data_IF_618451144900
#
_entry.id   IF_618451144900
#
_cell.length_a   1.000
_cell.length_b   1.000
_cell.length_c   1.000
_cell.angle_alpha   90.00
_cell.angle_beta   90.00
_cell.angle_gamma   90.00
#
_symmetry.space_group_name_H-M   'P 1'
#
loop_
_entity.id
_entity.type
_entity.pdbx_description
1 polymer ?
#
# COMPACT_ATOMS: atom_id res chain seq x y z
N UNK A 1 -21.03 -11.79 -43.13
CA UNK A 1 -20.94 -10.98 -42.88
C UNK A 1 -21.34 -10.40 -44.16
N UNK A 2 -22.74 -9.26 -44.31
CA UNK A 2 -23.66 -8.58 -45.22
C UNK A 2 -23.15 -7.59 -46.34
N UNK A 3 -23.58 -8.02 -47.57
CA UNK A 3 -23.19 -6.85 -48.61
C UNK A 3 -23.18 -5.26 -47.78
N UNK A 4 -23.91 -5.26 -47.45
CA UNK A 4 -24.64 -3.97 -46.62
C UNK A 4 -22.92 -3.41 -45.86
N UNK A 5 -22.54 -4.24 -45.21
CA UNK A 5 -21.40 -4.24 -44.33
C UNK A 5 -19.87 -3.65 -45.11
N UNK A 6 -19.87 -4.57 -46.23
CA UNK A 6 -18.79 -3.68 -46.83
C UNK A 6 -19.26 -2.14 -47.51
N UNK A 7 -19.66 -2.52 -48.23
CA UNK A 7 -20.17 -1.04 -48.52
C UNK A 7 -20.26 0.05 -47.86
N UNK A 8 -20.46 -0.01 -46.70
CA UNK A 8 -20.45 1.28 -45.74
C UNK A 8 -18.82 1.28 -45.28
N UNK A 9 -18.13 0.25 -44.96
CA UNK A 9 -16.72 0.68 -44.87
C UNK A 9 -15.72 1.22 -46.00
N UNK A 10 -16.24 0.80 -47.46
CA UNK A 10 -15.11 1.33 -48.50
C UNK A 10 -15.99 3.10 -48.52
N UNK A 11 -16.93 3.56 -48.40
CA UNK A 11 -17.56 4.93 -48.45
C UNK A 11 -16.59 5.65 -47.73
N UNK A 12 -16.05 4.95 -46.00
CA UNK A 12 -15.28 5.72 -45.71
C UNK A 12 -14.14 5.91 -45.66
N UNK A 13 -13.87 4.63 -46.28
CA UNK A 13 -12.25 5.10 -46.62
C UNK A 13 -11.82 5.80 -47.22
N UNK A 14 -12.61 5.96 -48.60
CA UNK A 14 -12.55 6.80 -49.68
C UNK A 14 -12.63 8.78 -49.25
N UNK A 15 -12.65 8.44 -47.88
CA UNK A 15 -12.99 10.21 -47.56
C UNK A 15 -11.34 10.19 -46.54
N UNK A 16 -9.92 9.87 -46.40
CA UNK A 16 -8.85 9.83 -45.92
C UNK A 16 -8.05 10.39 -47.40
N UNK A 17 -7.01 11.68 -46.85
CA UNK A 17 -6.62 12.17 -47.95
C UNK A 17 -5.19 11.44 -48.09
N UNK A 18 -4.74 10.72 -49.49
CA UNK A 18 -3.77 10.24 -50.03
C UNK A 18 -2.36 10.83 -50.16
N UNK A 19 -1.53 10.85 -48.67
CA UNK A 19 -0.52 11.97 -48.50
C UNK A 19 0.11 12.22 -47.50
N UNK A 20 1.20 11.93 -46.95
CA UNK A 20 1.49 12.36 -45.26
C UNK A 20 2.40 13.92 -45.74
N UNK A 21 2.00 14.88 -44.54
CA UNK A 21 2.51 16.52 -44.43
C UNK A 21 4.18 15.88 -45.24
N UNK A 22 4.80 16.72 -45.47
CA UNK A 22 6.68 17.33 -45.91
C UNK A 22 6.49 17.94 -44.81
N UNK A 23 7.38 17.77 -44.08
CA UNK A 23 8.37 18.89 -43.26
C UNK A 23 9.15 19.72 -44.01
N UNK A 24 9.39 21.21 -44.07
CA UNK A 24 9.69 22.14 -44.75
C UNK A 24 11.61 21.56 -44.31
N UNK A 25 12.54 21.65 -45.10
CA UNK A 25 13.59 21.54 -44.73
C UNK A 25 14.61 22.33 -46.35
N UNK A 26 15.64 23.28 -45.79
CA UNK A 26 16.39 23.84 -46.49
C UNK A 26 16.61 25.27 -46.83
N UNK A 27 17.54 25.76 -47.41
CA UNK A 27 18.77 25.96 -46.74
C UNK A 27 19.30 27.69 -47.13
N UNK A 28 20.56 28.40 -46.92
CA UNK A 28 21.52 28.79 -45.63
C UNK A 28 21.69 30.22 -46.39
N UNK A 29 22.04 31.26 -45.01
CA UNK A 29 22.61 32.23 -45.15
C UNK A 29 24.12 32.28 -44.04
N UNK A 30 25.26 31.98 -44.50
CA UNK A 30 26.11 33.29 -44.19
C UNK A 30 27.03 33.95 -43.01
N UNK A 31 28.11 33.58 -42.45
CA UNK A 31 28.72 34.26 -41.87
C UNK A 31 29.57 35.42 -42.45
N UNK A 32 29.20 36.42 -42.31
CA UNK A 32 30.35 37.75 -42.49
C UNK A 32 30.74 38.07 -41.15
N UNK A 33 31.45 38.61 -40.66
CA UNK A 33 32.77 39.23 -39.75
C UNK A 33 32.32 40.65 -39.68
N UNK A 34 32.26 41.14 -38.48
CA UNK A 34 32.89 42.84 -38.01
C UNK A 34 33.03 42.40 -36.59
N UNK A 35 35.00 43.09 -36.86
CA UNK A 35 35.79 43.38 -35.72
C UNK A 35 35.18 44.79 -35.13
N UNK A 36 35.95 45.17 -34.49
CA UNK A 36 36.64 46.35 -33.78
C UNK A 36 35.67 46.61 -32.37
N UNK A 37 36.93 46.38 -30.86
CA UNK A 37 37.77 47.14 -30.50
C UNK A 37 37.03 48.23 -29.46
N UNK A 38 37.26 48.40 -28.15
CA UNK A 38 38.53 47.76 -28.01
C UNK A 38 38.48 48.34 -25.94
N UNK A 39 38.77 47.48 -25.02
CA UNK A 39 39.70 47.86 -23.30
C UNK A 39 40.09 46.51 -22.78
N UNK A 40 41.12 46.61 -23.42
CA UNK A 40 42.21 45.40 -22.18
C UNK A 40 42.65 46.48 -20.94
N UNK A 41 42.30 45.48 -19.98
CA UNK A 41 44.06 45.57 -19.22
C UNK A 41 43.27 45.06 -17.33
N UNK A 42 44.61 44.89 -17.08
CA UNK A 42 45.43 43.55 -17.10
C UNK A 42 45.64 42.68 -15.66
N UNK A 43 45.58 41.54 -16.16
CA UNK A 43 46.32 40.18 -15.03
C UNK A 43 46.79 40.36 -13.62
N UNK A 44 46.65 39.03 -12.85
CA UNK A 44 47.42 38.80 -12.00
C UNK A 44 47.32 37.17 -11.85
N UNK A 45 48.59 36.57 -12.13
CA UNK A 45 48.80 34.77 -11.95
C UNK A 45 48.84 34.16 -10.58
N UNK A 46 47.96 33.27 -10.50
CA UNK A 46 47.58 32.71 -9.02
C UNK A 46 46.61 31.46 -8.72
N UNK A 47 47.81 30.62 -9.43
CA UNK A 47 46.89 28.83 -9.45
C UNK A 47 47.21 28.63 -7.69
N UNK A 48 46.02 28.31 -7.31
CA UNK A 48 45.86 27.88 -5.73
C UNK A 48 44.87 26.45 -6.40
N UNK A 49 45.75 25.57 -6.29
CA UNK A 49 44.89 24.19 -5.99
C UNK A 49 44.20 24.40 -4.51
N UNK A 50 42.78 23.80 -4.24
CA UNK A 50 41.83 23.77 -2.83
C UNK A 50 42.42 22.27 -2.40
N UNK A 51 43.01 22.55 -1.16
CA UNK A 51 42.71 21.08 -0.49
C UNK A 51 41.62 20.83 0.19
N UNK A 52 41.59 19.08 -0.17
CA UNK A 52 40.08 18.70 0.27
C UNK A 52 40.26 18.56 1.74
N UNK A 53 39.77 19.58 2.83
CA UNK A 53 39.52 19.67 4.32
C UNK A 53 39.36 20.65 4.36
N UNK A 54 38.15 21.38 5.09
CA UNK A 54 37.72 22.30 5.70
C UNK A 54 36.36 22.29 5.67
N UNK A 55 35.55 21.71 6.44
CA UNK A 55 34.01 22.21 6.44
C UNK A 55 34.17 23.24 7.39
N UNK A 56 33.52 24.66 6.46
CA UNK A 56 33.81 25.79 6.61
C UNK A 56 31.94 26.81 7.22
N UNK A 57 31.22 25.59 7.53
CA UNK A 57 29.94 25.79 7.69
C UNK A 57 29.19 24.44 8.76
N UNK A 58 29.95 24.03 9.34
CA UNK A 58 29.12 23.13 10.12
C UNK A 58 28.99 23.84 11.01
N UNK A 59 27.56 24.40 11.81
CA UNK A 59 27.14 24.52 13.45
C UNK A 59 26.45 23.43 13.70
N UNK A 60 26.71 23.69 14.81
CA UNK A 60 26.34 21.95 15.57
C UNK A 60 24.55 22.81 16.07
N UNK A 61 23.41 22.56 14.92
CA UNK A 61 22.42 22.72 15.68
C UNK A 61 21.39 21.50 15.67
N UNK A 62 21.46 20.99 17.34
CA UNK A 62 19.96 20.22 18.08
C UNK A 62 19.23 20.75 17.39
N UNK A 63 18.55 21.28 16.24
CA UNK A 63 17.14 21.94 15.60
C UNK A 63 16.69 21.33 14.40
N UNK A 64 17.48 21.22 13.64
CA UNK A 64 17.75 20.77 12.33
C UNK A 64 16.94 19.56 12.14
N UNK A 65 16.83 18.27 12.82
CA UNK A 65 16.48 17.10 12.82
C UNK A 65 14.93 17.13 12.24
N UNK A 66 14.40 17.54 12.88
CA UNK A 66 12.52 17.84 12.72
C UNK A 66 12.64 18.37 11.52
N UNK A 67 13.22 19.01 11.10
CA UNK A 67 13.09 20.19 9.37
C UNK A 67 13.01 19.09 8.48
N UNK A 68 14.31 17.77 9.00
CA UNK A 68 14.74 16.52 7.79
C UNK A 68 13.76 15.44 8.21
N UNK A 69 13.48 15.43 9.26
CA UNK A 69 12.29 14.35 9.10
C UNK A 69 11.09 14.92 9.59
N UNK A 70 10.22 13.51 9.25
CA UNK A 70 8.47 13.96 9.87
C UNK A 70 8.06 12.56 10.28
N UNK A 71 7.53 12.78 11.31
CA UNK A 71 7.27 12.15 12.44
C UNK A 71 6.08 10.99 12.19
N UNK A 72 5.89 9.90 12.61
CA UNK A 72 4.64 9.33 12.45
C UNK A 72 3.65 9.71 12.87
N UNK A 73 3.60 10.15 14.11
CA UNK A 73 2.30 10.95 14.36
C UNK A 73 1.64 11.90 13.47
N UNK A 74 2.20 12.27 12.41
CA UNK A 74 1.65 13.23 11.41
C UNK A 74 0.69 12.47 10.91
N UNK A 75 0.62 11.31 10.54
CA UNK A 75 -0.14 10.44 10.07
C UNK A 75 -1.01 8.71 10.54
N UNK A 76 -0.97 8.94 11.91
CA UNK A 76 -1.29 7.60 12.72
C UNK A 76 -1.88 8.31 14.31
N UNK A 77 -2.68 7.61 14.69
CA UNK A 77 -3.11 8.15 15.42
C UNK A 77 -1.83 7.75 17.30
N UNK A 78 -1.59 5.86 16.68
CA UNK A 78 -1.35 5.50 17.77
C UNK A 78 -0.45 4.51 17.12
N UNK A 79 0.81 4.04 17.84
CA UNK A 79 1.58 2.46 17.54
C UNK A 79 1.14 1.56 18.75
N UNK A 80 1.12 0.37 17.86
CA UNK A 80 1.27 -0.95 19.50
C UNK A 80 1.86 -1.82 19.04
N UNK A 81 2.32 -2.70 20.28
CA UNK A 81 3.34 -3.43 20.02
C UNK A 81 2.43 -5.06 20.52
N UNK A 82 2.31 -5.95 19.32
CA UNK A 82 1.68 -7.08 19.83
C UNK A 82 2.50 -8.10 19.82
N UNK A 83 2.56 -8.82 20.86
CA UNK A 83 3.39 -9.85 21.21
C UNK A 83 2.20 -11.55 21.14
N UNK A 84 3.04 -12.17 20.10
CA UNK A 84 2.99 -13.43 19.75
C UNK A 84 4.22 -14.55 20.76
N UNK A 85 3.38 -15.52 21.52
CA UNK A 85 4.70 -16.81 21.20
C UNK A 85 4.26 -17.67 20.88
N UNK A 86 5.18 -17.82 20.21
CA UNK A 86 5.34 -18.99 18.91
C UNK A 86 6.22 -20.48 19.70
N UNK A 87 5.22 -20.68 20.88
CA UNK A 87 5.99 -22.28 21.93
C UNK A 87 6.74 -23.04 21.00
N UNK A 88 6.28 -23.88 19.71
CA UNK A 88 6.49 -24.68 18.60
C UNK A 88 8.36 -24.33 18.33
N UNK A 89 8.73 -22.68 18.01
CA UNK A 89 9.45 -22.59 17.69
C UNK A 89 10.41 -22.05 18.67
N UNK A 90 10.03 -21.97 20.14
CA UNK A 90 10.32 -20.89 21.04
C UNK A 90 11.10 -19.67 20.54
N UNK A 91 9.96 -19.16 20.01
CA UNK A 91 10.21 -17.44 19.70
C UNK A 91 9.34 -16.66 19.91
N UNK A 92 9.38 -15.22 20.41
CA UNK A 92 8.51 -14.73 21.23
C UNK A 92 8.70 -13.19 19.80
N UNK A 93 7.41 -13.07 19.16
CA UNK A 93 7.71 -11.89 18.16
C UNK A 93 6.58 -10.92 18.89
N UNK A 94 7.34 -9.20 18.74
CA UNK A 94 6.86 -8.30 18.85
C UNK A 94 6.37 -7.61 17.99
N UNK A 95 5.17 -7.79 17.33
CA UNK A 95 4.87 -7.16 16.22
C UNK A 95 4.75 -5.38 16.14
N UNK A 96 5.24 -4.74 15.24
CA UNK A 96 4.76 -3.11 15.18
C UNK A 96 3.72 -2.71 14.59
N UNK A 97 2.80 -1.94 14.95
CA UNK A 97 2.21 -1.35 13.85
C UNK A 97 1.95 -0.19 14.23
N UNK A 98 1.13 0.61 13.18
CA UNK A 98 1.06 1.98 13.32
C UNK A 98 -0.87 1.84 13.31
N UNK A 99 -1.34 2.50 14.01
CA UNK A 99 -2.68 2.99 13.94
C UNK A 99 -3.28 3.64 14.00
N UNK A 100 -4.76 3.75 13.01
CA UNK A 100 -5.79 4.64 13.41
C UNK A 100 -6.93 4.27 13.72
N UNK A 101 -7.36 4.08 14.34
CA UNK A 101 -8.79 3.20 14.69
C UNK A 101 -10.04 4.04 14.01
N UNK A 102 -10.49 2.98 13.08
CA UNK A 102 -11.64 3.85 12.70
C UNK A 102 -12.96 4.45 13.46
N UNK A 103 -13.43 5.38 12.94
CA UNK A 103 -13.96 6.23 14.14
C UNK A 103 -15.31 5.40 15.16
N UNK A 104 -16.00 4.80 13.79
CA UNK A 104 -17.32 3.98 14.29
C UNK A 104 -16.94 2.30 13.78
N UNK A 105 -18.09 1.60 13.79
CA UNK A 105 -18.07 0.42 13.50
C UNK A 105 -18.58 0.08 11.91
N UNK A 106 -18.98 0.98 11.07
CA UNK A 106 -19.14 1.30 9.63
C UNK A 106 -18.89 1.96 9.12
N UNK A 107 -17.30 2.19 9.33
CA UNK A 107 -15.91 2.94 8.39
C UNK A 107 -15.16 1.50 8.64
N UNK A 108 -14.26 1.81 7.19
CA UNK A 108 -13.62 0.71 6.71
C UNK A 108 -12.11 1.05 7.96
N UNK A 109 -11.61 -0.54 7.34
CA UNK A 109 -10.07 -0.42 8.04
C UNK A 109 -9.40 -0.71 6.87
N UNK A 110 -8.84 0.16 6.39
CA UNK A 110 -7.49 -0.37 5.32
C UNK A 110 -6.32 -1.09 6.28
N UNK A 111 -5.84 -2.39 6.15
CA UNK A 111 -4.75 -3.27 6.54
C UNK A 111 -4.03 -2.97 5.39
N UNK A 112 -2.64 -2.91 5.77
CA UNK A 112 -1.73 -1.99 5.12
C UNK A 112 0.09 -2.50 5.40
N UNK A 113 0.11 -3.81 3.84
CA UNK A 113 1.67 -4.59 3.99
C UNK A 113 2.42 -3.55 3.33
N UNK A 114 3.29 -3.73 3.62
CA UNK A 114 4.48 -3.31 3.26
C UNK A 114 5.21 -4.24 2.10
N UNK A 115 6.41 -3.85 1.07
CA UNK A 115 7.45 -4.71 0.58
C UNK A 115 8.61 -5.02 1.13
N UNK A 116 8.98 -5.91 1.06
CA UNK A 116 10.58 -6.40 1.55
C UNK A 116 11.88 -5.06 1.89
N UNK A 117 12.14 -5.21 2.69
CA UNK A 117 13.49 -4.02 2.87
C UNK A 117 12.57 -2.75 3.04
N UNK A 118 10.98 -2.44 3.44
CA UNK A 118 10.26 -1.40 3.35
C UNK A 118 10.04 -1.55 4.95
N UNK A 119 8.71 -0.65 5.30
CA UNK A 119 8.18 -0.67 6.68
C UNK A 119 6.58 -0.05 6.90
N UNK A 120 5.95 0.05 7.94
CA UNK A 120 4.66 0.24 7.89
C UNK A 120 4.84 1.83 7.25
N UNK A 121 5.69 2.24 7.88
CA UNK A 121 5.69 3.95 7.39
C UNK A 121 5.59 4.29 5.93
N UNK A 122 5.95 3.06 4.90
CA UNK A 122 5.69 3.13 3.33
C UNK A 122 4.44 3.68 3.00
N UNK A 123 3.23 3.82 3.75
CA UNK A 123 1.99 4.08 3.65
C UNK A 123 1.69 5.11 4.24
N UNK A 124 2.25 6.18 5.22
CA UNK A 124 2.14 7.18 6.25
C UNK A 124 1.78 8.09 5.19
N UNK A 125 2.19 8.45 4.24
CA UNK A 125 1.62 9.84 3.12
C UNK A 125 0.22 8.91 2.15
N UNK A 126 0.51 7.55 1.88
CA UNK A 126 -0.77 7.18 1.69
C UNK A 126 -2.38 7.39 2.50
N UNK A 127 -1.83 7.22 3.99
CA UNK A 127 -2.88 6.83 5.12
C UNK A 127 -3.51 8.06 5.07
N UNK A 128 -2.26 9.39 5.28
CA UNK A 128 -3.16 10.86 4.99
C UNK A 128 -4.14 11.05 4.12
N UNK A 129 -3.69 10.73 3.03
CA UNK A 129 -4.59 11.62 1.73
C UNK A 129 -6.02 10.17 1.84
N UNK A 130 -5.88 9.26 2.67
CA UNK A 130 -7.37 8.38 2.62
C UNK A 130 -8.32 8.73 3.28
N UNK A 131 -7.60 9.43 4.67
CA UNK A 131 -8.19 10.05 5.57
C UNK A 131 -8.80 11.46 5.06
N UNK A 132 -8.08 12.07 4.20
CA UNK A 132 -8.79 13.37 4.01
C UNK A 132 -10.18 13.05 2.93
N UNK A 133 -10.34 12.06 2.38
CA UNK A 133 -11.19 11.67 1.39
C UNK A 133 -12.74 10.68 2.49
N UNK A 134 -12.11 9.80 3.20
CA UNK A 134 -12.57 9.63 4.52
C UNK A 134 -11.66 9.89 6.00
N UNK A 135 -12.82 10.86 6.66
CA UNK A 135 -12.18 10.94 7.67
C UNK A 135 -12.25 10.10 8.81
N UNK A 136 -13.16 9.53 8.91
CA UNK A 136 -13.25 8.07 9.62
C UNK A 136 -13.14 7.01 9.53
N UNK A 137 -12.05 7.14 8.25
CA UNK A 137 -11.60 5.01 7.59
C UNK A 137 -10.33 4.75 8.87
N UNK A 138 -10.40 3.97 9.31
CA UNK A 138 -9.35 3.45 9.93
C UNK A 138 -8.44 3.13 8.89
N UNK A 139 -6.67 2.96 9.34
CA UNK A 139 -5.94 2.34 8.59
C UNK A 139 -5.11 1.74 9.80
N UNK A 140 -4.59 0.59 9.57
CA UNK A 140 -3.72 -0.82 10.05
C UNK A 140 -2.78 -0.58 9.29
N UNK A 141 -1.49 0.14 9.55
CA UNK A 141 -0.16 -0.33 8.77
C UNK A 141 1.15 -0.84 9.79
N UNK A 142 1.07 -2.28 9.44
CA UNK A 142 1.96 -3.10 10.01
C UNK A 142 3.71 -2.68 9.30
N UNK A 143 4.28 -3.50 10.56
CA UNK A 143 6.12 -3.99 10.42
C UNK A 143 5.91 -5.20 10.09
N UNK A 144 6.64 -5.86 8.91
CA UNK A 144 6.58 -7.29 8.77
C UNK A 144 7.85 -7.89 9.85
N UNK A 145 7.38 -8.99 9.95
CA UNK A 145 8.94 -9.41 10.64
C UNK A 145 9.93 -9.22 9.96
N UNK A 146 11.08 -8.92 10.50
CA UNK A 146 12.65 -8.66 10.49
C UNK A 146 12.59 -7.10 9.72
N UNK A 147 11.02 -6.44 10.02
CA UNK A 147 11.30 -5.25 8.96
C UNK A 147 10.68 -4.32 10.04
N UNK A 148 11.22 -2.94 10.16
CA UNK A 148 10.60 -1.74 10.75
C UNK A 148 10.92 -1.93 12.52
N UNK A 149 9.71 -1.84 13.21
CA UNK A 149 10.41 -2.35 14.90
C UNK A 149 9.79 -3.26 15.63
N UNK A 150 8.95 -4.45 14.30
CA UNK A 150 9.25 -5.81 14.35
C UNK A 150 10.23 -6.88 15.27
N UNK A 151 10.09 -7.24 15.95
CA UNK A 151 11.37 -8.17 16.38
C UNK A 151 10.81 -9.61 16.85
N UNK A 152 11.86 -10.13 16.78
CA UNK A 152 11.62 -11.98 16.87
C UNK A 152 12.97 -12.16 18.11
N UNK A 153 12.31 -12.50 19.36
CA UNK A 153 13.55 -13.15 20.22
C UNK A 153 13.13 -14.35 20.76
N UNK A 154 14.00 -14.78 21.37
CA UNK A 154 13.73 -15.77 22.07
C UNK A 154 12.99 -15.95 23.22
N UNK A 155 11.85 -16.96 23.36
CA UNK A 155 10.29 -17.15 24.24
C UNK A 155 11.01 -17.48 25.65
N UNK A 156 12.09 -17.91 25.76
CA UNK A 156 12.78 -18.27 27.10
C UNK A 156 13.90 -17.19 27.51
N UNK A 157 13.87 -15.95 26.93
CA UNK A 157 14.63 -15.29 27.41
C UNK A 157 16.08 -15.63 27.60
N UNK A 158 16.84 -16.74 27.24
CA UNK A 158 18.04 -16.90 26.87
C UNK A 158 18.46 -16.58 25.80
N UNK A 159 19.57 -15.69 25.91
CA UNK A 159 20.20 -15.60 24.25
C UNK A 159 21.30 -16.80 24.65
N UNK A 160 20.61 -18.16 24.03
CA UNK A 160 21.77 -19.07 24.09
C UNK A 160 22.55 -19.55 23.07
N UNK A 161 23.65 -18.56 22.79
CA UNK A 161 24.44 -18.23 21.30
C UNK A 161 24.28 -18.65 19.89
N UNK A 162 22.77 -19.19 19.92
CA UNK A 162 22.33 -19.73 18.06
C UNK A 162 21.40 -18.58 17.87
N UNK A 163 21.42 -17.65 16.86
CA UNK A 163 20.67 -17.19 16.34
C UNK A 163 19.67 -17.75 16.09
N UNK A 164 18.23 -16.92 16.19
CA UNK A 164 17.17 -17.31 15.60
C UNK A 164 16.99 -17.56 14.39
N UNK A 165 16.78 -18.76 13.28
CA UNK A 165 16.44 -18.85 11.98
C UNK A 165 15.99 -17.93 11.46
N UNK A 166 16.09 -17.19 10.61
CA UNK A 166 14.94 -16.46 9.89
C UNK A 166 14.05 -17.36 9.15
N UNK A 167 12.81 -17.20 9.37
CA UNK A 167 11.63 -17.39 8.34
C UNK A 167 10.53 -16.21 8.05
N UNK A 168 10.62 -16.18 6.43
CA UNK A 168 10.04 -15.10 6.21
C UNK A 168 8.87 -15.77 4.91
N UNK A 169 8.54 -16.65 5.00
CA UNK A 169 7.80 -18.01 4.46
C UNK A 169 6.70 -17.25 4.05
N UNK A 170 5.85 -17.27 3.12
CA UNK A 170 4.61 -16.77 2.79
C UNK A 170 3.57 -17.14 4.10
N UNK A 171 3.63 -18.75 4.50
CA UNK A 171 2.80 -18.86 5.10
C UNK A 171 2.99 -18.75 6.77
N UNK A 172 3.98 -18.32 6.89
CA UNK A 172 4.60 -17.55 8.68
C UNK A 172 3.92 -15.91 8.26
N UNK A 173 4.21 -15.30 7.14
CA UNK A 173 3.69 -13.62 7.15
C UNK A 173 2.60 -13.71 7.42
N UNK A 174 1.50 -14.55 6.53
CA UNK A 174 0.72 -14.99 6.53
C UNK A 174 -0.15 -15.02 7.94
N UNK A 175 0.15 -16.09 8.63
CA UNK A 175 -0.54 -16.16 9.80
C UNK A 175 0.14 -14.89 11.14
N UNK A 176 1.30 -14.30 10.48
CA UNK A 176 1.63 -12.65 11.65
C UNK A 176 0.97 -11.97 11.44
N UNK A 177 0.66 -11.53 9.64
CA UNK A 177 -0.64 -10.62 9.65
C UNK A 177 -2.26 -10.97 10.38
N UNK A 178 -2.45 -12.44 10.10
CA UNK A 178 -3.82 -12.98 10.71
C UNK A 178 -3.65 -12.79 12.31
N UNK A 179 -2.80 -12.81 13.14
CA UNK A 179 -2.47 -12.57 14.13
C UNK A 179 -2.44 -10.75 14.65
N UNK A 180 -1.66 -10.18 13.98
CA UNK A 180 -1.79 -8.95 14.08
C UNK A 180 -3.11 -8.20 13.94
N UNK A 181 -3.65 -8.65 13.08
CA UNK A 181 -5.90 -7.84 12.67
C UNK A 181 -6.30 -8.97 13.61
N UNK A 182 -6.00 -9.69 14.38
CA UNK A 182 -7.20 -10.01 15.02
C UNK A 182 -6.77 -9.72 16.80
N UNK A 183 -5.28 -9.34 17.00
CA UNK A 183 -5.03 -8.97 18.42
C UNK A 183 -5.29 -7.24 18.23
N UNK A 184 -5.30 -6.45 16.94
CA UNK A 184 -5.63 -5.54 16.93
C UNK A 184 -7.16 -5.56 17.31
N UNK A 185 -7.71 -6.55 16.79
CA UNK A 185 -9.39 -6.51 16.67
C UNK A 185 -9.43 -6.51 18.74
N UNK A 186 -9.14 -7.71 19.32
CA UNK A 186 -9.03 -7.49 20.88
C UNK A 186 -8.50 -6.43 21.71
N UNK A 187 -7.48 -6.01 21.26
CA UNK A 187 -7.15 -4.85 21.36
C UNK A 187 -7.86 -2.95 21.77
N UNK A 188 -8.37 -3.55 20.55
CA UNK A 188 -9.48 -2.51 20.68
C UNK A 188 -10.52 -2.21 21.01
N UNK A 189 -10.93 -3.84 21.31
CA UNK A 189 -12.16 -3.94 22.08
C UNK A 189 -13.26 -4.04 20.64
N UNK A 190 -13.02 -4.14 19.94
CA UNK A 190 -14.02 -4.32 18.71
C UNK A 190 -14.43 -5.43 18.59
N UNK A 191 -16.19 -5.71 19.23
CA UNK A 191 -17.09 -6.80 18.68
C UNK A 191 -17.18 -7.59 17.60
N UNK A 192 -16.63 -6.72 16.06
CA UNK A 192 -16.49 -7.77 15.36
C UNK A 192 -15.93 -6.74 14.67
N UNK A 193 -14.89 -7.22 13.87
CA UNK A 193 -13.92 -6.53 12.74
C UNK A 193 -14.85 -5.40 11.69
N UNK A 194 -14.25 -4.46 11.62
CA UNK A 194 -14.79 -3.61 10.26
C UNK A 194 -14.42 -4.03 9.82
N UNK A 195 -15.19 -3.76 8.42
CA UNK A 195 -15.09 -3.73 6.64
C UNK A 195 -13.91 -3.80 6.09
N UNK A 196 -12.55 -4.40 6.18
CA UNK A 196 -11.42 -4.52 5.52
C UNK A 196 -11.29 -4.50 4.39
N UNK A 197 -10.51 -3.33 3.86
CA UNK A 197 -9.50 -3.34 2.71
C UNK A 197 -8.34 -3.40 3.10
N UNK A 198 -7.32 -5.00 2.42
CA UNK A 198 -6.26 -5.35 2.32
C UNK A 198 -5.64 -4.59 1.23
N UNK A 199 -4.36 -4.02 1.43
CA UNK A 199 -3.64 -3.45 1.05
C UNK A 199 -2.28 -3.30 1.37
N UNK A 200 -1.57 -4.13 -0.14
CA UNK A 200 -0.26 -4.86 -0.16
C UNK A 200 0.58 -4.24 -0.99
N UNK A 201 2.04 -3.92 -1.09
CA UNK A 201 3.06 -3.53 -2.04
C UNK A 201 4.05 -4.89 -2.05
N UNK A 202 4.39 -5.09 -3.23
CA UNK A 202 4.99 -6.03 -3.74
C UNK A 202 5.06 -7.78 -2.95
N UNK A 203 6.30 -7.76 -2.03
CA UNK A 203 6.11 -8.82 -1.00
C UNK A 203 4.78 -8.60 0.21
N UNK A 204 4.35 -7.71 0.14
CA UNK A 204 3.14 -7.19 1.16
C UNK A 204 2.10 -7.68 0.08
N UNK A 205 2.00 -7.68 -1.51
CA UNK A 205 1.00 -7.78 -2.18
C UNK A 205 0.69 -9.35 -1.79
N UNK A 206 1.87 -10.23 -2.14
CA UNK A 206 1.68 -11.76 -2.00
C UNK A 206 0.79 -12.28 -0.73
N UNK A 207 1.49 -11.31 0.81
CA UNK A 207 0.73 -12.16 1.65
C UNK A 207 -0.68 -11.90 1.64
N UNK A 208 -0.81 -10.56 1.32
CA UNK A 208 -2.54 -10.22 1.88
C UNK A 208 -3.21 -11.31 0.77
N UNK A 209 -2.73 -11.46 -0.53
CA UNK A 209 -3.35 -11.77 -1.38
C UNK A 209 -3.35 -13.40 -1.03
N UNK A 210 -2.62 -14.39 -0.57
CA UNK A 210 -2.70 -15.99 0.22
C UNK A 210 -3.54 -15.54 1.74
N UNK A 211 -3.54 -14.60 2.14
CA UNK A 211 -4.39 -14.35 3.06
C UNK A 211 -5.86 -14.21 2.44
N UNK A 212 -6.13 -13.11 1.74
CA UNK A 212 -7.41 -13.18 1.39
C UNK A 212 -7.68 -14.99 0.33
N UNK A 213 -7.15 -15.34 0.04
CA UNK A 213 -7.58 -16.87 -0.52
C UNK A 213 -8.02 -17.73 0.70
N UNK A 214 -7.38 -17.74 1.62
CA UNK A 214 -7.60 -19.02 2.64
C UNK A 214 -8.83 -18.51 3.40
N UNK A 215 -8.79 -16.84 3.53
CA UNK A 215 -10.06 -16.89 3.93
C UNK A 215 -10.14 -16.94 5.18
N UNK A 216 -8.85 -16.49 6.34
CA UNK A 216 -8.99 -16.54 7.65
C UNK A 216 -9.69 -15.37 8.76
N UNK A 217 -9.76 -14.34 7.94
CA UNK A 217 -10.73 -12.26 8.00
C UNK A 217 -11.80 -12.84 7.66
N UNK A 218 -12.02 -14.07 6.85
CA UNK A 218 -13.82 -14.08 6.76
C UNK A 218 -14.44 -13.54 5.80
N UNK A 219 -15.56 -13.43 6.22
CA UNK A 219 -16.76 -12.16 5.14
C UNK A 219 -16.28 -11.16 5.53
N UNK A 220 -15.68 -10.36 6.01
CA UNK A 220 -15.01 -9.10 6.59
C UNK A 220 -14.36 -8.38 5.51
N UNK A 221 -13.09 -9.30 4.89
CA UNK A 221 -12.72 -9.02 3.59
C UNK A 221 -13.54 -8.48 2.47
N UNK A 222 -13.84 -7.28 2.34
CA UNK A 222 -14.47 -7.13 1.09
C UNK A 222 -13.36 -6.88 0.18
N UNK A 223 -12.36 -6.73 0.10
CA UNK A 223 -11.52 -6.12 -1.08
C UNK A 223 -9.94 -6.44 -1.19
N UNK A 224 -9.40 -6.70 -1.62
CA UNK A 224 -7.75 -6.29 -1.66
C UNK A 224 -7.57 -5.72 -3.27
N UNK A 225 -5.98 -5.03 -2.76
CA UNK A 225 -5.68 -4.10 -3.45
C UNK A 225 -3.86 -4.77 -3.80
N UNK A 226 -3.45 -5.07 -4.67
CA UNK A 226 -2.31 -5.24 -4.63
C UNK A 226 -1.44 -4.31 -5.98
N UNK A 227 -0.10 -3.92 -5.30
CA UNK A 227 0.75 -2.61 -5.75
C UNK A 227 2.22 -3.09 -6.52
N UNK A 228 2.35 -3.04 -7.82
CA UNK A 228 3.24 -2.68 -8.17
C UNK A 228 3.60 -4.48 -8.11
N UNK A 229 3.15 -5.48 -8.50
CA UNK A 229 3.76 -6.83 -8.18
C UNK A 229 2.85 -8.02 -9.15
N UNK A 230 3.23 -8.37 -10.05
CA UNK A 230 2.62 -9.23 -10.78
C UNK A 230 4.07 -10.97 -10.98
N UNK A 231 3.48 -12.29 -10.95
CA UNK A 231 4.38 -13.07 -10.84
C UNK A 231 5.76 -13.08 -12.34
N UNK A 232 5.24 -13.29 -13.16
CA UNK A 232 5.47 -13.18 -14.22
C UNK A 232 7.19 -12.01 -13.99
N UNK A 233 6.83 -10.59 -14.07
CA UNK A 233 7.34 -9.68 -13.52
C UNK A 233 8.39 -9.90 -12.92
N UNK A 234 8.06 -10.41 -11.40
CA UNK A 234 8.88 -10.04 -10.14
C UNK A 234 9.98 -11.70 -10.25
N UNK A 235 9.61 -12.33 -11.07
CA UNK A 235 10.37 -13.53 -11.03
C UNK A 235 11.73 -13.49 -12.21
N UNK A 236 11.58 -12.13 -12.92
CA UNK A 236 12.64 -11.84 -13.70
C UNK A 236 13.27 -10.59 -13.25
N UNK A 237 12.46 -10.28 -12.47
CA UNK A 237 12.90 -9.25 -11.54
C UNK A 237 14.19 -9.39 -10.40
N UNK A 238 13.62 -10.69 -10.04
CA UNK A 238 14.91 -11.53 -8.80
C UNK A 238 16.10 -11.38 -9.79
N UNK A 239 16.21 -11.70 -10.41
CA UNK A 239 17.43 -12.08 -11.13
C UNK A 239 18.72 -10.73 -11.33
N UNK A 240 17.83 -9.52 -11.50
CA UNK A 240 18.05 -8.45 -11.38
C UNK A 240 18.65 -7.48 -9.44
N UNK A 241 17.91 -8.30 -8.96
CA UNK A 241 18.20 -8.02 -7.58
C UNK A 241 19.00 -7.41 -6.42
N UNK A 242 19.96 -9.15 -7.14
CA UNK A 242 21.22 -9.22 -6.45
C UNK A 242 22.23 -7.32 -6.54
N UNK A 243 22.66 -7.58 -8.26
CA UNK A 243 22.87 -6.33 -8.67
C UNK A 243 22.56 -4.96 -8.04
N UNK A 244 21.18 -5.11 -7.67
CA UNK A 244 20.45 -3.76 -7.19
C UNK A 244 20.48 -3.61 -5.83
N UNK A 245 20.71 -4.66 -5.03
CA UNK A 245 21.06 -4.45 -3.92
C UNK A 245 23.08 -3.99 -3.18
N UNK A 246 23.81 -4.30 -4.83
CA UNK A 246 25.21 -4.29 -4.46
C UNK A 246 25.72 -2.42 -4.66
N UNK A 247 24.68 -2.00 -4.99
CA UNK A 247 24.63 -0.79 -5.79
C UNK A 247 23.79 0.03 -4.38
N UNK A 248 23.32 -0.34 -3.46
CA UNK A 248 23.20 -0.08 -1.78
C UNK A 248 24.33 0.27 -0.83
N UNK A 249 24.18 1.71 -0.60
CA UNK A 249 25.46 1.62 0.68
C UNK A 249 25.43 1.36 1.75
N UNK A 250 26.04 0.52 2.04
CA UNK A 250 25.99 -0.02 3.33
C UNK A 250 25.89 0.36 4.26
N UNK A 251 26.28 1.61 4.53
CA UNK A 251 26.09 2.59 5.82
C UNK A 251 26.43 3.73 5.29
N UNK A 252 25.14 4.81 6.35
CA UNK A 252 25.15 6.48 5.58
C UNK A 252 25.70 7.25 7.31
N UNK A 253 26.13 8.23 6.87
CA UNK A 253 26.24 8.94 7.78
C UNK A 253 25.33 9.74 8.77
N UNK A 254 24.24 9.63 8.15
CA UNK A 254 22.93 10.31 8.77
C UNK A 254 21.87 9.67 8.67
N UNK A 255 20.32 9.81 9.38
CA UNK A 255 19.34 9.51 8.43
C UNK A 255 18.94 10.50 7.29
N UNK A 256 19.12 11.83 7.43
CA UNK A 256 19.60 12.77 6.41
C UNK A 256 19.70 12.05 5.04
N UNK A 257 21.10 12.02 4.98
CA UNK A 257 21.92 11.77 3.88
C UNK A 257 21.33 10.11 3.67
N UNK A 258 20.41 9.40 3.96
CA UNK A 258 19.74 7.94 3.78
C UNK A 258 18.10 8.58 2.86
N UNK A 259 17.83 9.47 3.45
CA UNK A 259 16.82 10.40 2.55
C UNK A 259 16.71 10.87 1.22
N UNK A 260 18.11 11.49 1.61
CA UNK A 260 18.67 11.65 0.09
C UNK A 260 19.40 11.00 -0.90
N UNK A 261 19.74 10.13 -0.35
CA UNK A 261 20.09 9.12 -1.36
C UNK A 261 18.58 7.62 -1.99
N UNK A 262 18.08 7.68 -1.00
CA UNK A 262 16.93 7.84 -1.57
C UNK A 262 15.98 8.27 -2.58
N UNK A 263 15.97 9.61 -2.91
CA UNK A 263 15.08 11.27 -3.05
C UNK A 263 16.31 11.16 -4.55
N UNK A 264 17.52 10.85 -4.68
CA UNK A 264 18.63 10.93 -5.23
C UNK A 264 18.35 9.80 -6.33
N UNK A 265 18.32 8.78 -6.18
CA UNK A 265 18.32 7.48 -6.63
C UNK A 265 17.06 6.75 -7.45
N UNK A 266 16.04 7.80 -7.16
CA UNK A 266 14.67 7.99 -7.28
C UNK A 266 13.76 6.22 -6.72
N UNK A 267 14.48 6.28 -5.71
CA UNK A 267 13.60 4.35 -5.34
C UNK A 267 12.19 5.45 -4.25
N UNK A 268 12.29 6.25 -3.93
CA UNK A 268 11.14 7.02 -3.22
C UNK A 268 11.28 8.11 -4.32
N UNK A 269 10.20 9.13 -4.86
CA UNK A 269 10.26 10.43 -5.92
C UNK A 269 10.15 10.95 -4.94
N UNK A 270 8.57 10.91 -4.14
CA UNK A 270 8.44 12.02 -3.12
C UNK A 270 9.04 11.78 -1.86
N UNK A 271 9.86 13.25 -1.57
CA UNK A 271 10.65 13.87 -0.62
C UNK A 271 9.71 13.70 0.55
N UNK A 272 7.75 13.89 1.01
CA UNK A 272 7.52 14.46 1.57
C UNK A 272 7.33 12.57 2.15
N UNK A 273 7.34 11.38 1.58
CA UNK A 273 6.89 9.96 1.87
C UNK A 273 8.10 9.75 1.94
N UNK A 274 9.47 10.20 1.50
CA UNK A 274 11.02 9.37 2.07
C UNK A 274 10.88 10.22 3.59
N UNK A 275 10.67 11.19 4.12
CA UNK A 275 11.20 11.87 5.16
C UNK A 275 10.51 11.68 6.36
N UNK A 276 9.46 10.62 6.22
CA UNK A 276 8.21 9.84 6.71
C UNK A 276 8.76 8.37 6.54
N UNK A 277 9.54 7.67 6.07
CA UNK A 277 9.68 6.26 5.95
C UNK A 277 10.60 5.56 6.39
N UNK A 278 11.57 6.52 4.91
CA UNK A 278 12.89 6.14 5.46
C UNK A 278 13.99 6.24 7.23
N UNK A 279 13.77 7.14 7.78
CA UNK A 279 14.08 6.71 9.30
C UNK A 279 14.01 5.48 9.72
N UNK A 280 12.78 4.81 9.98
CA UNK A 280 12.04 3.56 10.41
C UNK A 280 12.82 2.30 9.48
N UNK A 281 13.66 2.61 8.37
CA UNK A 281 14.72 1.59 7.66
C UNK A 281 15.80 1.38 7.65
N UNK A 282 16.40 2.42 8.68
CA UNK A 282 18.27 2.76 9.60
C UNK A 282 17.80 2.59 11.05
N UNK A 283 18.78 1.87 11.42
CA UNK A 283 19.05 2.15 13.21
C UNK A 283 20.53 2.58 13.19
N UNK A 284 20.79 3.41 14.22
CA UNK A 284 22.40 3.67 14.54
C UNK A 284 23.03 2.32 15.17
N UNK A 285 24.34 2.14 14.50
CA UNK A 285 25.01 1.09 15.28
C UNK A 285 26.38 1.64 15.81
N UNK A 286 25.95 0.88 17.43
CA UNK A 286 26.64 1.85 18.48
C UNK A 286 28.22 1.23 18.19
N UNK A 287 28.46 0.31 18.10
CA UNK A 287 29.85 -0.92 17.33
C UNK A 287 30.32 -0.14 15.93
N UNK A 288 29.80 0.68 15.23
CA UNK A 288 30.03 0.81 13.89
C UNK A 288 31.76 0.79 13.58
N UNK A 289 32.13 -0.07 12.78
CA UNK A 289 34.00 -0.13 12.51
C UNK A 289 34.18 1.22 11.81
N UNK A 290 32.70 2.05 11.37
CA UNK A 290 33.09 3.37 10.67
C UNK A 290 32.60 4.46 11.18
N UNK A 291 32.84 5.18 12.61
CA UNK A 291 31.99 6.13 13.33
C UNK A 291 31.83 6.91 12.57
N UNK A 292 32.21 7.56 11.01
CA UNK A 292 31.90 8.42 10.25
C UNK A 292 30.31 7.90 9.31
N UNK A 293 30.31 6.86 9.63
CA UNK A 293 28.73 6.37 8.77
C UNK A 293 28.03 5.13 9.99
N UNK A 294 27.63 5.28 11.20
CA UNK A 294 27.16 4.67 11.95
C UNK A 294 25.73 3.98 11.84
N UNK A 295 24.83 4.76 10.79
CA UNK A 295 23.80 4.36 10.38
C UNK A 295 23.34 3.07 9.69
N UNK A 296 22.80 2.37 9.60
CA UNK A 296 22.69 0.82 8.71
C UNK A 296 21.69 0.36 8.06
N UNK A 297 21.58 -0.43 7.44
CA UNK A 297 19.94 -0.90 7.10
C UNK A 297 19.25 -1.60 8.30
N UNK A 298 17.96 -1.78 8.82
CA UNK A 298 17.51 -2.35 9.71
C UNK A 298 17.22 -3.72 9.12
N UNK A 299 16.70 -3.49 7.95
CA UNK A 299 16.59 -5.33 7.24
C UNK A 299 17.90 -5.42 6.39
N UNK A 300 18.16 -7.06 6.82
CA UNK A 300 18.78 -7.42 6.18
C UNK A 300 18.79 -8.14 4.78
N UNK A 301 18.29 -7.16 3.41
CA UNK A 301 17.16 -8.29 2.76
C UNK A 301 18.21 -8.99 1.98
N UNK A 302 19.44 -9.19 1.86
CA UNK A 302 20.16 -9.95 0.78
C UNK A 302 19.82 -11.49 1.83
N UNK A 303 19.70 -11.27 3.16
CA UNK A 303 19.25 -12.78 4.19
C UNK A 303 18.17 -13.67 3.72
N UNK A 304 17.05 -12.45 3.14
CA UNK A 304 15.86 -13.16 2.92
C UNK A 304 15.80 -13.77 1.55
N UNK A 305 16.80 -13.83 0.41
CA UNK A 305 17.02 -13.86 -0.79
C UNK A 305 16.32 -15.72 -1.04
N UNK A 306 16.48 -17.14 0.42
CA UNK A 306 15.65 -18.10 -0.13
C UNK A 306 14.25 -17.98 -0.49
N UNK A 307 13.64 -16.77 0.28
CA UNK A 307 12.03 -17.02 0.01
C UNK A 307 11.51 -16.44 -0.86
N UNK A 308 12.52 -15.30 -1.54
CA UNK A 308 12.12 -14.65 -2.54
C UNK A 308 10.74 -14.96 -3.58
N UNK A 309 11.74 -16.62 -4.52
CA UNK A 309 10.82 -17.11 -5.51
C UNK A 309 9.30 -17.67 -4.81
N UNK A 310 9.50 -18.76 -3.87
CA UNK A 310 8.03 -18.70 -2.91
C UNK A 310 7.11 -17.86 -2.96
N UNK A 311 7.41 -16.24 -2.77
CA UNK A 311 6.65 -15.17 -2.54
C UNK A 311 5.67 -15.11 -3.82
N UNK A 312 6.34 -15.82 -5.01
CA UNK A 312 5.63 -14.84 -6.10
C UNK A 312 5.28 -16.61 -6.79
N UNK A 313 5.56 -17.28 -6.99
CA UNK A 313 5.06 -18.68 -7.18
C UNK A 313 3.99 -18.59 -7.07
N UNK A 314 2.82 -19.00 -7.96
CA UNK A 314 1.35 -18.65 -8.45
C UNK A 314 0.31 -17.74 -7.61
N UNK A 315 1.26 -16.67 -7.55
CA UNK A 315 0.55 -15.22 -7.12
C UNK A 315 -0.62 -14.97 -7.84
N UNK A 316 -0.27 -14.64 -9.49
CA UNK A 316 -1.32 -14.61 -10.10
C UNK A 316 -2.83 -15.49 -10.18
N UNK A 317 -2.56 -16.09 -10.17
CA UNK A 317 -3.71 -17.52 -10.10
C UNK A 317 -4.20 -17.08 -8.48
N UNK A 318 -3.57 -17.53 -7.51
CA UNK A 318 -4.19 -17.04 -6.00
C UNK A 318 -4.54 -15.52 -6.02
N UNK A 319 -4.69 -14.33 -6.73
CA UNK A 319 -5.15 -13.50 -7.19
C UNK A 319 -6.01 -13.25 -7.66
N UNK A 320 -6.27 -14.11 -8.56
CA UNK A 320 -7.69 -14.31 -9.39
C UNK A 320 -8.80 -15.40 -8.24
N UNK A 321 -8.11 -16.28 -7.79
CA UNK A 321 -8.92 -17.08 -7.42
C UNK A 321 -9.58 -16.68 -5.67
N UNK A 322 -8.37 -15.65 -5.13
CA UNK A 322 -9.17 -15.36 -3.94
C UNK A 322 -10.75 -14.73 -3.56
N UNK A 323 -11.14 -14.43 -2.91
CA UNK A 323 -12.37 -13.99 -2.87
C UNK A 323 -12.60 -12.19 -2.04
N UNK A 324 -13.48 -11.67 -2.95
CA UNK A 324 -13.50 -10.21 -2.39
C UNK A 324 -13.26 -9.25 -3.99
N UNK A 325 -13.37 -8.35 -3.68
CA UNK A 325 -13.13 -7.10 -4.68
C UNK A 325 -11.90 -7.33 -5.18
N UNK A 326 -11.09 -7.35 -6.44
CA UNK A 326 -9.62 -7.59 -6.61
C UNK A 326 -9.09 -6.05 -7.55
N UNK A 327 -8.35 -5.28 -7.02
CA UNK A 327 -7.71 -4.19 -7.76
C UNK A 327 -6.00 -4.49 -7.94
N UNK A 328 -5.56 -4.34 -8.95
CA UNK A 328 -3.94 -4.30 -9.24
C UNK A 328 -3.78 -2.77 -10.02
N UNK A 329 -2.64 -2.31 -8.86
CA UNK A 329 -2.30 -0.96 -9.61
C UNK A 329 -0.79 -1.21 -9.64
N UNK A 330 -0.58 -0.84 -10.91
CA UNK A 330 0.65 -0.74 -11.47
C UNK A 330 1.57 0.48 -12.05
N UNK A 331 2.83 0.62 -11.82
CA UNK A 331 4.03 1.90 -12.51
C UNK A 331 3.88 1.62 -14.39
N UNK A 332 3.86 0.41 -14.70
CA UNK A 332 3.90 0.51 -15.93
C UNK A 332 2.97 -0.96 -16.30
N UNK A 333 2.59 -1.02 -17.72
CA UNK A 333 1.16 -2.34 -18.27
C UNK A 333 2.41 -3.42 -18.62
N UNK A 334 3.71 -3.07 -18.97
CA UNK A 334 4.42 -3.66 -19.56
C UNK A 334 4.93 -5.58 -18.61
N UNK A 335 4.15 -5.81 -18.00
CA UNK A 335 4.35 -6.20 -16.66
C UNK A 335 3.16 -7.25 -16.43
N UNK A 336 2.31 -7.47 -17.15
CA UNK A 336 0.83 -8.23 -17.18
C UNK A 336 1.49 -10.00 -17.50
N UNK A 337 0.94 -10.97 -17.04
CA UNK A 337 1.37 -12.08 -17.22
C UNK A 337 0.30 -12.70 -18.02
N UNK A 338 0.21 -13.86 -18.62
CA UNK A 338 -0.78 -14.68 -19.36
C UNK A 338 -2.03 -14.70 -18.03
N UNK A 339 -1.99 -14.96 -17.34
CA UNK A 339 -3.14 -15.35 -16.40
C UNK A 339 -3.61 -14.03 -16.00
N UNK A 340 -2.93 -13.17 -15.59
CA UNK A 340 -3.94 -11.69 -15.43
C UNK A 340 -3.98 -10.66 -16.86
N UNK A 341 -3.74 -11.42 -17.59
CA UNK A 341 -3.94 -10.78 -18.65
C UNK A 341 -5.54 -11.20 -19.04
N UNK A 342 -5.69 -12.46 -19.11
CA UNK A 342 -6.77 -13.39 -19.91
C UNK A 342 -7.43 -13.11 -18.45
N UNK A 343 -7.67 -13.15 -17.05
CA UNK A 343 -8.15 -12.01 -16.10
C UNK A 343 -8.67 -11.05 -16.27
N UNK A 344 -7.97 -10.08 -16.42
CA UNK A 344 -8.33 -8.89 -17.02
C UNK A 344 -9.47 -8.74 -18.37
N UNK A 345 -9.38 -9.73 -19.57
CA UNK A 345 -10.19 -9.42 -20.28
C UNK A 345 -11.08 -10.24 -19.87
N UNK A 346 -11.53 -11.02 -18.75
CA UNK A 346 -12.37 -11.34 -18.55
C UNK A 346 -13.18 -10.41 -17.22
N UNK A 347 -12.91 -9.11 -16.87
CA UNK A 347 -13.23 -8.76 -16.31
C UNK A 347 -13.42 -8.82 -14.81
N UNK A 348 -12.65 -9.75 -14.59
CA UNK A 348 -12.13 -10.41 -13.13
C UNK A 348 -11.20 -9.46 -11.87
N UNK A 349 -10.87 -8.36 -12.41
CA UNK A 349 -10.63 -7.59 -11.38
C UNK A 349 -10.34 -6.17 -11.82
N UNK A 350 -10.00 -5.08 -10.96
CA UNK A 350 -9.86 -3.85 -11.75
C UNK A 350 -8.07 -3.43 -11.47
N UNK A 351 -7.90 -2.76 -12.72
CA UNK A 351 -6.45 -2.50 -13.31
C UNK A 351 -6.63 -1.25 -13.35
N UNK A 352 -5.25 -0.37 -12.59
CA UNK A 352 -5.08 1.14 -12.81
C UNK A 352 -3.92 1.37 -13.02
N UNK A 353 -3.38 2.20 -13.32
CA UNK A 353 -1.75 2.09 -13.98
C UNK A 353 -1.37 3.79 -13.57
N UNK A 354 -0.23 3.81 -12.93
CA UNK A 354 -0.18 5.04 -12.76
C UNK A 354 1.33 4.97 -13.21
N UNK A 355 1.69 5.63 -14.22
CA UNK A 355 3.27 5.29 -14.89
C UNK A 355 3.95 6.66 -14.44
N UNK A 356 4.19 7.44 -13.99
CA UNK A 356 4.34 8.79 -12.78
C UNK A 356 5.46 7.67 -11.80
N UNK A 357 4.59 7.03 -11.62
CA UNK A 357 5.43 6.49 -10.10
C UNK A 357 7.00 5.94 -10.29
N UNK A 358 7.79 4.86 -9.85
CA UNK A 358 8.65 4.22 -9.80
C UNK A 358 7.66 2.81 -9.10
N UNK A 359 8.37 2.30 -8.39
CA UNK A 359 8.19 0.82 -7.70
C UNK A 359 7.24 0.93 -6.74
N UNK A 360 7.67 1.93 -5.61
CA UNK A 360 6.58 2.70 -4.32
C UNK A 360 5.48 3.43 -4.97
N UNK A 361 4.53 2.80 -5.70
CA UNK A 361 3.29 3.55 -5.89
C UNK A 361 2.76 4.52 -4.93
N UNK A 362 2.39 3.64 -3.90
CA UNK A 362 1.62 4.12 -2.37
C UNK A 362 2.43 5.50 -1.73
N UNK A 363 4.03 5.68 -2.29
CA UNK A 363 4.88 7.01 -1.63
C UNK A 363 5.43 7.65 -2.83
N UNK A 364 5.33 7.47 -3.86
CA UNK A 364 5.46 8.20 -5.21
C UNK A 364 4.13 9.20 -5.50
N UNK A 365 3.05 8.49 -5.66
CA UNK A 365 1.61 8.69 -6.13
C UNK A 365 0.52 8.77 -4.58
N UNK A 366 0.82 9.24 -3.79
CA UNK A 366 0.27 8.75 -2.20
C UNK A 366 -1.51 9.41 -2.93
N UNK A 367 -1.43 10.48 -3.29
CA UNK A 367 -2.82 11.27 -3.26
C UNK A 367 -3.78 10.66 -4.15
N UNK A 368 -3.24 10.01 -5.36
CA UNK A 368 -3.81 9.02 -6.58
C UNK A 368 -4.24 7.79 -6.24
N UNK A 369 -2.97 7.26 -5.27
CA UNK A 369 -3.61 5.54 -4.74
C UNK A 369 -4.43 5.92 -3.17
N UNK A 370 -4.08 6.86 -2.79
CA UNK A 370 -5.77 6.87 -1.90
C UNK A 370 -7.37 7.03 -2.51
N UNK A 371 -7.01 7.85 -3.57
CA UNK A 371 -8.28 8.35 -4.51
C UNK A 371 -8.87 6.52 -5.47
N UNK A 372 -7.88 6.38 -5.65
CA UNK A 372 -8.21 4.98 -6.15
C UNK A 372 -8.57 4.00 -5.32
N UNK A 373 -7.87 3.62 -4.22
CA UNK A 373 -8.78 2.73 -2.84
C UNK A 373 -9.80 2.98 -2.06
N UNK A 374 -10.00 4.50 -2.01
CA UNK A 374 -11.06 4.91 -1.59
C UNK A 374 -12.37 4.93 -2.50
N UNK A 375 -12.30 4.91 -3.44
CA UNK A 375 -13.13 4.72 -5.23
C UNK A 375 -13.87 3.29 -5.03
N UNK A 376 -12.78 2.43 -5.16
CA UNK A 376 -12.36 1.05 -4.70
C UNK A 376 -13.02 0.57 -3.55
N UNK A 377 -12.92 0.83 -2.41
CA UNK A 377 -13.83 0.63 -1.39
C UNK A 377 -15.58 0.87 -1.47
N UNK A 378 -15.33 1.93 -1.96
CA UNK A 378 -16.84 2.52 -2.18
C UNK A 378 -17.59 1.72 -2.79
N UNK A 379 -17.05 0.90 -4.24
CA UNK A 379 -17.63 -0.13 -4.94
C UNK A 379 -17.89 -0.99 -4.88
N UNK A 380 -17.22 -1.75 -3.86
CA UNK A 380 -17.33 -3.13 -2.98
C UNK A 380 -17.73 -2.64 -1.52
N UNK A 381 -18.60 -1.81 -0.96
CA UNK A 381 -19.25 -1.70 0.15
C UNK A 381 -20.51 -2.09 -0.25
N UNK A 382 -20.69 -3.10 0.51
CA UNK A 382 -22.17 -3.94 0.75
C UNK A 382 -23.44 -3.19 1.47
N UNK A 383 -23.25 -1.92 2.29
CA UNK A 383 -24.35 -1.21 2.38
C UNK A 383 -24.74 -0.30 1.61
N UNK A 384 -24.17 -0.60 0.22
CA UNK A 384 -24.79 1.06 -0.71
C UNK A 384 -25.91 -0.56 -1.61
N UNK A 385 -25.75 -1.75 -1.55
CA UNK A 385 -26.93 -2.47 -2.03
C UNK A 385 -27.71 -2.68 -1.40
N UNK A 386 -28.24 -1.68 -1.11
CA UNK A 386 -30.25 -1.60 -0.33
C UNK A 386 -30.87 -2.51 -1.75
N UNK A 387 -31.38 -3.50 -1.87
CA UNK A 387 -31.61 -3.88 -2.65
C UNK A 387 -33.81 -3.72 -2.61
N UNK A 388 -34.07 -3.12 -3.28
CA UNK A 388 -35.66 -2.87 -3.38
C UNK A 388 -35.95 -3.82 -2.75
N UNK A 389 -36.73 -4.29 -1.54
CA UNK A 389 -37.51 -5.16 -1.08
C UNK A 389 -38.19 -6.15 -1.96
N UNK A 390 -38.42 -7.36 -1.73
CA UNK A 390 -38.69 -8.55 -2.99
C UNK A 390 -40.39 -8.36 -3.30
N UNK A 391 -40.81 -7.96 -4.17
CA UNK A 391 -42.28 -7.58 -4.38
C UNK A 391 -43.23 -8.27 -3.76
N UNK A 392 -43.02 -9.94 -3.05
CA UNK A 392 -43.49 -10.86 -2.67
C UNK A 392 -43.38 -10.45 -0.99
N UNK A 393 -42.37 -9.81 -0.21
CA UNK A 393 -42.07 -9.06 0.62
C UNK A 393 -42.95 -8.17 1.28
N UNK A 394 -42.95 -7.30 0.19
CA UNK A 394 -43.91 -5.35 -0.01
C UNK A 394 -45.35 -5.98 -0.50
N UNK A 395 -45.68 -7.71 -0.97
CA UNK A 395 -47.10 -8.27 -0.87
C UNK A 395 -47.62 -8.47 0.61
N UNK A 396 -46.58 -9.46 1.37
CA UNK A 396 -46.68 -10.12 2.50
C UNK A 396 -46.63 -8.93 3.66
N UNK A 397 -46.13 -7.66 3.51
CA UNK A 397 -46.37 -6.89 4.44
C UNK A 397 -47.47 -6.05 4.37
N UNK A 398 -48.25 -5.66 3.39
CA UNK A 398 -49.23 -4.78 2.82
C UNK A 398 -50.61 -6.15 3.34
N UNK A 399 -50.39 -7.56 3.54
CA UNK A 399 -51.47 -8.67 3.76
C UNK A 399 -51.60 -8.22 5.15
N UNK A 400 -50.26 -7.98 5.88
CA UNK A 400 -49.92 -8.14 7.23
C UNK A 400 -50.70 -6.91 7.82
N UNK A 401 -50.84 -6.17 7.47
CA UNK A 401 -51.46 -4.50 7.45
C UNK A 401 -52.94 -4.71 7.27
N UNK A 402 -53.23 -5.35 6.43
CA UNK A 402 -55.00 -5.21 6.06
C UNK A 402 -55.57 -6.30 7.08
N UNK A 403 -54.63 -7.44 7.56
CA UNK A 403 -55.78 -8.39 8.94
C UNK A 403 -55.20 -8.08 9.90
N UNK A 404 -54.46 -6.94 10.21
CA UNK A 404 -54.82 -6.17 11.85
C UNK A 404 -56.50 -5.49 11.71
N UNK A 405 -56.27 -4.82 10.54
CA UNK A 405 -57.74 -4.48 10.63
C UNK A 405 -58.90 -4.67 10.85
N UNK A 406 -58.98 -6.08 10.70
CA UNK A 406 -60.42 -6.69 10.15
C UNK A 406 -61.12 -7.10 11.95
N UNK A 407 -60.37 -7.30 12.86
CA UNK A 407 -60.49 -7.98 14.48
C UNK A 407 -60.84 -7.09 15.18
N UNK A 408 -61.69 -6.06 14.89
CA UNK A 408 -62.31 -5.12 16.29
C UNK A 408 -64.01 -4.90 15.63
N UNK A 409 -64.21 -5.99 15.56
CA UNK A 409 -65.72 -6.29 15.46
C UNK A 409 -66.81 -5.71 16.73
N UNK A 410 -67.72 -5.25 16.13
CA UNK A 410 -68.93 -4.32 17.18
C UNK A 410 -69.31 -5.24 17.62
N UNK A 411 -70.12 -5.41 19.36
CA UNK A 411 -71.29 -6.64 19.86
C UNK A 411 -71.65 -6.11 21.14
N UNK A 412 -73.13 -5.47 20.73
CA UNK A 412 -73.61 -4.52 22.36
C UNK A 412 -74.06 -5.07 22.76
N UNK A 413 -74.79 -3.98 24.07
CA UNK A 413 -76.21 -4.81 24.79
C UNK A 413 -75.64 -4.70 26.20
N UNK A 414 -76.00 -3.96 26.81
CA UNK A 414 -76.48 -3.92 28.38
C UNK A 414 -77.41 -4.70 28.71
N UNK A 415 -77.78 -5.34 30.24
CA UNK A 415 -78.49 -5.29 31.03
C UNK A 415 -78.04 -5.59 32.54
N UNK A 416 -78.72 -5.35 33.30
CA UNK A 416 -78.71 -5.03 34.93
C UNK A 416 -78.55 -6.66 35.54
N UNK A 417 -77.93 -6.51 36.36
CA UNK A 417 -78.69 -7.11 37.83
C UNK A 417 -78.28 -8.15 38.42
N UNK A 418 -78.01 -8.67 39.88
CA UNK A 418 -77.89 -9.68 40.35
C UNK A 418 -76.61 -9.71 41.48
N UNK A 419 -76.89 -9.23 42.82
CA UNK A 419 -76.44 -9.90 43.95
C UNK A 419 -76.13 -11.42 43.87
N UNK A 420 -75.38 -11.82 44.43
CA UNK A 420 -75.39 -12.83 45.86
C UNK A 420 -73.58 -13.34 45.89
N UNK A 421 -73.67 -13.87 47.40
CA UNK A 421 -72.28 -13.99 47.78
C UNK A 421 -72.36 -15.26 48.18
N UNK A 422 -70.86 -15.88 48.68
CA UNK A 422 -70.60 -16.71 49.36
C UNK A 422 -69.96 -18.13 48.24
N UNK A 423 -68.73 -18.93 48.51
CA UNK A 423 -68.17 -18.90 49.69
C UNK A 423 -66.17 -18.58 49.29
#
# INVERSE_FOLDING_TARGET
MSELQKSFAKSRLAKLPLQPPTGPSMQPLDEEVSHDDDSSSTSSTGTIVPSPSRQLFARPGRGSVQQTTLPWTDYFTQELYLTQIDTPNNTKITHHVYLTPPADSSSPLFVMHHGAGSSGLSFAACAGEIRKIIPKAGILSIDARDHGSTAVTHASGEDGGEGIELDLSLETLNRDLVFVVRETQSRMGWESLPDLVLVGHSLGGAVITDVARQGELGSKVLAYAVLDVVEGSAMDALQSMETYLMTRPSRFPSITSGIEWHTRSRTIRNKTSARVSVPSLLYEDPNSPDPTKPWIWRTNLSATKPFWENWFVGLSRKFLDARGGKLLLLAGTDRLDKELMIGQMQGKYQLQVLPEAGHFIQEDQPAKTAQILVDFYKRNDRSALVLPPKVADLQASAAMKKGAGIGAGAGAGASAGGLFKKI
#
